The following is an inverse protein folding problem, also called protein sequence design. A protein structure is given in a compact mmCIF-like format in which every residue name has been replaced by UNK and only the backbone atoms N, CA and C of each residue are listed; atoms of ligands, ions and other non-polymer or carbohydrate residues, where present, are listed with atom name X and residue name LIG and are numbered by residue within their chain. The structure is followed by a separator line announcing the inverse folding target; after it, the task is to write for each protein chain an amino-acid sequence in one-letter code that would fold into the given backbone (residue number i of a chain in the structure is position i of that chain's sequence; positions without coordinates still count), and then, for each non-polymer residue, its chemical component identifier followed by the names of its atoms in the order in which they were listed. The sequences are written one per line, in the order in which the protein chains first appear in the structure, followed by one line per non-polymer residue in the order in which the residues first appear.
data_IF_892687375496
#
_entry.id   IF_892687375496
#
_cell.length_a   1.000
_cell.length_b   1.000
_cell.length_c   1.000
_cell.angle_alpha   90.00
_cell.angle_beta   90.00
_cell.angle_gamma   90.00
#
_symmetry.space_group_name_H-M   'P 1'
#
loop_
_entity.id
_entity.type
_entity.pdbx_description
1 polymer ?
#
# COMPACT_ATOMS: atom_id res chain seq x y z
N UNK A 1 22.38 -5.45 -24.02
CA UNK A 1 21.71 -4.00 -23.77
C UNK A 1 20.57 -4.07 -23.68
N UNK A 2 19.91 -3.75 -22.63
CA UNK A 2 18.95 -3.46 -21.69
C UNK A 2 17.97 -2.55 -22.66
N UNK A 3 16.66 -2.78 -23.62
CA UNK A 3 16.02 -1.31 -24.05
C UNK A 3 15.03 -1.28 -23.07
N UNK A 4 15.75 -0.05 -22.86
CA UNK A 4 14.44 0.94 -22.00
C UNK A 4 13.04 0.77 -22.40
N UNK A 5 12.19 0.35 -22.32
CA UNK A 5 10.78 0.28 -22.77
C UNK A 5 10.31 1.32 -22.53
N UNK A 6 10.16 2.66 -23.13
CA UNK A 6 9.38 3.67 -22.68
C UNK A 6 7.87 3.64 -22.22
N UNK A 7 7.33 2.49 -23.04
CA UNK A 7 5.72 1.96 -22.33
C UNK A 7 5.65 1.41 -20.90
N UNK A 8 6.88 1.26 -20.34
CA UNK A 8 7.00 0.79 -18.72
C UNK A 8 6.33 1.99 -17.77
N UNK A 9 6.62 3.00 -18.37
CA UNK A 9 6.28 4.32 -17.66
C UNK A 9 4.87 4.56 -17.38
N UNK A 10 4.16 4.65 -19.16
CA UNK A 10 2.48 4.30 -18.77
C UNK A 10 2.02 3.87 -17.95
N UNK A 11 1.92 2.66 -17.88
CA UNK A 11 1.69 1.11 -17.54
C UNK A 11 1.08 1.61 -16.19
N UNK A 12 1.93 2.43 -15.50
CA UNK A 12 2.28 2.99 -13.54
C UNK A 12 0.72 4.10 -13.97
N UNK A 13 0.36 4.63 -14.75
CA UNK A 13 -0.73 5.75 -14.73
C UNK A 13 -2.06 4.68 -14.65
N UNK A 14 -2.08 3.72 -15.69
CA UNK A 14 -3.14 2.89 -15.74
C UNK A 14 -3.50 2.10 -14.60
N UNK A 15 -2.55 1.87 -14.11
CA UNK A 15 -2.88 1.07 -12.34
C UNK A 15 -3.84 1.40 -11.88
N UNK A 16 -5.06 0.62 -11.12
CA UNK A 16 -6.32 1.03 -10.20
C UNK A 16 -6.13 1.28 -9.05
N UNK A 17 -5.59 2.61 -9.04
CA UNK A 17 -5.22 3.60 -7.59
C UNK A 17 -6.25 3.36 -6.85
N UNK A 18 -7.41 3.87 -7.13
CA UNK A 18 -8.54 4.08 -6.72
C UNK A 18 -9.27 2.50 -5.47
N UNK A 19 -8.64 1.40 -6.41
CA UNK A 19 -8.90 -0.10 -5.62
C UNK A 19 -7.87 -0.25 -4.66
N UNK A 20 -6.48 0.16 -4.99
CA UNK A 20 -5.85 0.10 -4.30
C UNK A 20 -5.34 0.70 -2.85
N UNK A 21 -6.41 2.16 -2.79
CA UNK A 21 -6.50 2.88 -1.81
C UNK A 21 -7.58 2.51 -0.85
N UNK A 22 -8.86 1.83 -1.52
CA UNK A 22 -10.07 1.39 -0.81
C UNK A 22 -9.43 -0.24 -0.11
N UNK A 23 -9.15 -0.79 -0.75
CA UNK A 23 -8.04 -2.25 0.04
C UNK A 23 -7.62 -1.92 1.05
N UNK A 24 -6.31 -0.78 1.02
CA UNK A 24 -5.56 -0.53 2.12
C UNK A 24 -6.80 0.19 2.97
N UNK A 25 -7.19 0.87 2.91
CA UNK A 25 -8.53 1.55 3.92
C UNK A 25 -9.06 1.10 4.86
N UNK A 26 -9.50 -0.38 4.12
CA UNK A 26 -10.32 -1.31 4.32
C UNK A 26 -9.01 -2.35 5.55
N UNK A 27 -8.28 -2.36 5.27
CA UNK A 27 -7.35 -3.02 5.90
C UNK A 27 -6.87 -2.29 7.58
N UNK A 28 -6.36 -0.56 6.98
CA UNK A 28 -6.33 0.13 8.16
C UNK A 28 -7.76 0.49 9.26
N UNK A 29 -9.20 0.13 9.03
CA UNK A 29 -10.02 0.21 9.62
C UNK A 29 -9.94 -1.16 10.34
N UNK A 30 -9.52 -2.21 9.92
CA UNK A 30 -9.60 -3.53 10.46
C UNK A 30 -8.57 -3.21 11.70
N UNK A 31 -7.39 -3.00 11.12
CA UNK A 31 -6.54 -2.85 12.29
C UNK A 31 -7.08 -1.79 13.38
N UNK A 32 -7.65 -0.54 13.32
CA UNK A 32 -8.46 0.00 13.92
C UNK A 32 -8.85 -0.41 15.15
N UNK A 33 -10.41 -1.21 14.62
CA UNK A 33 -11.25 -2.32 15.42
C UNK A 33 -10.50 -3.00 16.45
N UNK A 34 -9.17 -3.65 15.75
CA UNK A 34 -8.38 -4.81 16.18
C UNK A 34 -7.91 -4.36 17.71
N UNK A 35 -7.24 -2.81 17.47
CA UNK A 35 -6.42 -2.17 18.47
C UNK A 35 -7.52 -1.56 19.48
N UNK A 36 -8.85 -0.90 18.74
CA UNK A 36 -9.81 -0.46 20.05
C UNK A 36 -10.16 -1.91 20.94
N UNK A 37 -10.02 -2.75 20.19
CA UNK A 37 -11.11 -4.21 21.23
C UNK A 37 -9.54 -4.95 21.86
N UNK A 38 -8.88 -3.83 22.03
CA UNK A 38 -7.66 -4.69 22.87
C UNK A 38 -6.47 -5.85 22.28
N UNK A 39 -7.09 -6.40 20.93
CA UNK A 39 -6.97 -7.80 20.62
C UNK A 39 -5.24 -6.85 19.49
N UNK A 40 -4.16 -7.17 20.64
CA UNK A 40 -2.83 -6.75 20.25
C UNK A 40 -2.16 -7.19 18.94
N UNK A 41 -2.45 -8.90 19.09
CA UNK A 41 -2.11 -9.86 18.23
C UNK A 41 -3.15 -10.10 16.61
N UNK A 42 -4.27 -9.48 17.01
CA UNK A 42 -5.05 -9.58 15.63
C UNK A 42 -4.51 -8.11 15.07
N UNK A 43 -3.93 -7.08 15.41
CA UNK A 43 -3.06 -6.08 15.24
C UNK A 43 -2.35 -5.93 14.45
N UNK A 44 -1.25 -6.74 15.01
CA UNK A 44 0.15 -6.88 14.52
C UNK A 44 -0.12 -7.90 13.27
N UNK A 45 -1.03 -9.12 13.03
CA UNK A 45 -1.26 -9.77 12.15
C UNK A 45 -1.73 -8.94 10.70
N UNK A 46 -2.36 -7.88 11.14
CA UNK A 46 -3.19 -6.94 10.10
C UNK A 46 -2.25 -6.08 9.68
N UNK A 47 -1.27 -5.52 10.35
CA UNK A 47 -0.40 -4.61 9.93
C UNK A 47 0.51 -5.28 9.15
N UNK A 48 1.02 -6.55 9.48
CA UNK A 48 1.99 -7.37 8.28
C UNK A 48 1.25 -7.91 7.19
N UNK A 49 0.02 -7.62 7.30
CA UNK A 49 -0.98 -8.37 6.38
C UNK A 49 -0.89 -6.70 5.15
N UNK A 50 -0.96 -5.65 6.08
CA UNK A 50 -0.90 -4.58 4.82
C UNK A 50 0.65 -4.43 4.36
N UNK A 51 1.77 -4.38 4.82
CA UNK A 51 3.04 -4.70 4.18
C UNK A 51 3.44 -5.31 3.55
N UNK A 52 2.61 -6.62 3.19
CA UNK A 52 2.40 -7.91 2.11
C UNK A 52 1.47 -7.34 1.22
N UNK A 53 0.71 -6.60 0.96
CA UNK A 53 -0.49 -6.67 0.32
C UNK A 53 0.35 -5.45 -0.98
N UNK A 54 -0.37 -6.31 -2.10
CA UNK A 54 0.24 -5.31 -3.69
C UNK A 54 -0.49 -3.77 -3.04
N UNK A 55 -1.36 -3.78 -2.67
CA UNK A 55 -1.97 -1.96 -2.49
C UNK A 55 -1.04 -1.43 -1.65
N UNK A 56 -0.19 -1.84 -0.54
CA UNK A 56 0.16 -1.13 0.59
C UNK A 56 1.71 -0.87 -0.21
N UNK A 57 2.17 -2.11 -1.25
CA UNK A 57 3.59 -1.99 -1.92
C UNK A 57 4.06 -0.55 -2.72
N UNK A 58 2.45 -0.51 -3.98
CA UNK A 58 2.18 0.48 -4.62
C UNK A 58 2.21 1.82 -4.35
N UNK A 59 1.12 1.89 -2.91
CA UNK A 59 1.02 3.46 -2.51
C UNK A 59 2.36 3.79 -1.34
N UNK A 60 2.89 2.83 -1.09
CA UNK A 60 4.38 3.13 -0.96
C UNK A 60 5.30 3.52 -1.67
N UNK A 61 5.33 2.79 -2.83
CA UNK A 61 6.20 3.75 -3.98
C UNK A 61 6.00 5.39 -4.59
N UNK A 62 4.55 5.32 -4.71
CA UNK A 62 4.14 6.53 -5.11
C UNK A 62 4.51 7.69 -4.05
N UNK A 63 4.34 7.45 -2.96
CA UNK A 63 4.50 8.60 -1.16
C UNK A 63 6.03 8.43 -1.32
N UNK A 64 6.89 7.77 -1.55
CA UNK A 64 8.34 7.72 -0.99
C UNK A 64 8.90 8.77 -1.67
N UNK A 65 8.37 9.23 -3.13
CA UNK A 65 9.39 10.34 -3.19
C UNK A 65 8.86 12.34 -2.69
N UNK A 66 7.50 11.72 -2.16
CA UNK A 66 6.99 12.91 -1.08
C UNK A 66 7.32 12.81 0.53
N UNK A 67 8.13 12.02 1.14
CA UNK A 67 8.38 11.74 2.37
C UNK A 67 10.03 11.92 2.51
N UNK A 68 11.00 11.98 1.39
CA UNK A 68 12.14 12.13 1.53
C UNK A 68 12.65 13.41 1.22
N UNK A 69 11.93 13.91 0.97
CA UNK A 69 12.24 16.07 1.18
C UNK A 69 12.18 16.71 2.31
N UNK A 70 11.56 15.77 3.64
CA UNK A 70 12.30 16.96 5.09
C UNK A 70 13.53 16.26 5.79
#
# INVERSE_FOLDING_TARGET
MIRHSVKASESWKNLPWKKFRRDLFRLQRRVFKAVQAGNKRKARFLQKLILKSKAGRFLAIRQMPKLRIF
#
